data_IF_853784822235
#
_entry.id   IF_853784822235
#
_cell.length_a   1.000
_cell.length_b   1.000
_cell.length_c   1.000
_cell.angle_alpha   90.00
_cell.angle_beta   90.00
_cell.angle_gamma   90.00
#
_symmetry.space_group_name_H-M   'P 1'
#
loop_
_entity.id
_entity.type
_entity.pdbx_description
1 polymer ?
#
# COMPACT_ATOMS: atom_id res chain seq x y z
N UNK A 1 16.27 25.86 18.10
CA UNK A 1 16.16 24.68 16.81
C UNK A 1 16.92 23.23 17.61
N UNK A 2 15.65 22.63 18.07
CA UNK A 2 16.09 21.85 18.85
C UNK A 2 16.15 20.38 17.64
N UNK A 3 17.78 20.13 17.57
CA UNK A 3 18.42 19.18 16.15
C UNK A 3 17.55 17.87 17.03
N UNK A 4 16.63 16.85 15.74
CA UNK A 4 15.81 16.09 15.79
C UNK A 4 16.93 15.11 15.63
N UNK A 5 17.17 14.50 16.63
CA UNK A 5 17.94 13.45 16.78
C UNK A 5 17.70 12.13 15.59
N UNK A 6 18.43 11.46 14.87
CA UNK A 6 17.84 11.14 13.86
C UNK A 6 18.16 9.34 14.48
N UNK A 7 16.90 9.10 15.28
CA UNK A 7 17.21 7.45 15.42
C UNK A 7 17.09 6.52 14.27
N UNK A 8 17.59 5.01 14.50
CA UNK A 8 17.80 4.25 13.61
C UNK A 8 16.46 3.50 13.82
N UNK A 9 15.79 3.20 12.93
CA UNK A 9 14.63 2.00 12.90
C UNK A 9 14.46 1.25 12.24
N UNK A 10 15.58 0.16 12.86
CA UNK A 10 16.00 -1.32 11.90
C UNK A 10 14.17 -2.14 12.38
N UNK A 11 13.55 -2.01 12.82
CA UNK A 11 12.36 -2.80 13.05
C UNK A 11 11.34 -2.06 11.95
N UNK A 12 11.15 -1.11 11.52
CA UNK A 12 10.67 -0.52 10.74
C UNK A 12 11.14 -0.65 9.07
N UNK A 13 12.39 -0.65 9.08
CA UNK A 13 12.92 -1.23 7.94
C UNK A 13 12.57 -2.73 7.22
N UNK A 14 12.86 -3.58 8.25
CA UNK A 14 12.42 -5.14 8.72
C UNK A 14 11.23 -4.99 8.37
N UNK A 15 10.51 -4.55 9.10
CA UNK A 15 8.84 -4.39 8.38
C UNK A 15 8.88 -4.20 6.89
N UNK A 16 8.82 -2.75 6.82
CA UNK A 16 8.87 -2.75 4.96
C UNK A 16 9.38 -3.66 4.20
N UNK A 17 10.22 -4.86 4.47
CA UNK A 17 11.21 -5.52 3.76
C UNK A 17 10.25 -6.51 3.50
N UNK A 18 9.25 -6.64 4.72
CA UNK A 18 8.77 -8.71 4.94
C UNK A 18 7.65 -8.03 4.09
N UNK A 19 6.59 -6.32 4.33
CA UNK A 19 5.63 -6.25 3.27
C UNK A 19 5.79 -6.32 2.02
N UNK A 20 6.80 -6.72 1.12
CA UNK A 20 7.58 -6.04 -0.04
C UNK A 20 7.27 -7.56 -0.35
N UNK A 21 7.37 -9.01 0.14
CA UNK A 21 7.33 -10.01 -0.06
C UNK A 21 5.21 -10.57 -0.41
N UNK A 22 4.81 -9.69 0.57
CA UNK A 22 3.22 -10.23 0.58
C UNK A 22 2.91 -9.40 -0.88
N UNK A 23 3.60 -8.17 -0.78
CA UNK A 23 2.77 -6.75 -1.81
C UNK A 23 3.66 -6.84 -3.25
N UNK A 24 4.24 -7.71 -3.15
CA UNK A 24 5.29 -7.99 -4.43
C UNK A 24 5.28 -9.91 -5.06
N UNK A 25 4.49 -10.38 -4.27
CA UNK A 25 4.46 -11.64 -4.91
C UNK A 25 5.76 -12.64 -4.28
N UNK A 26 5.30 -13.49 -2.79
CA UNK A 26 6.63 -14.26 -2.10
C UNK A 26 7.34 -15.06 -2.94
N UNK A 27 6.48 -16.01 -4.27
CA UNK A 27 6.98 -16.42 -4.84
C UNK A 27 7.77 -15.81 -6.04
N UNK A 28 7.72 -14.75 -6.62
CA UNK A 28 8.37 -13.99 -7.06
C UNK A 28 9.56 -13.03 -7.05
N UNK A 29 9.37 -12.65 -5.72
CA UNK A 29 10.43 -12.05 -4.94
C UNK A 29 11.22 -13.18 -4.26
N UNK A 30 10.99 -14.32 -4.10
CA UNK A 30 11.96 -15.36 -3.78
C UNK A 30 12.96 -15.52 -4.76
N UNK A 31 12.21 -16.01 -5.95
CA UNK A 31 13.05 -16.59 -7.13
C UNK A 31 13.79 -15.09 -7.56
N UNK A 32 13.76 -13.56 -7.77
CA UNK A 32 14.55 -12.81 -7.71
C UNK A 32 15.54 -12.83 -7.02
N UNK A 33 15.23 -12.41 -5.78
CA UNK A 33 16.53 -12.55 -5.09
C UNK A 33 17.58 -13.65 -4.93
N UNK A 34 17.14 -15.53 -5.14
CA UNK A 34 17.68 -16.19 -5.28
C UNK A 34 18.91 -16.22 -6.52
N UNK A 35 18.12 -15.04 -7.91
CA UNK A 35 19.15 -15.49 -8.70
C UNK A 35 19.82 -13.66 -8.51
N UNK A 36 19.07 -13.10 -7.64
CA UNK A 36 20.55 -12.02 -7.32
C UNK A 36 21.47 -12.78 -6.45
N UNK A 37 21.14 -13.75 -5.44
CA UNK A 37 22.66 -14.11 -4.62
C UNK A 37 23.56 -15.10 -5.32
N UNK A 38 22.83 -16.02 -6.68
CA UNK A 38 23.75 -16.64 -6.92
C UNK A 38 24.35 -15.79 -8.48
N UNK A 39 24.02 -14.64 -7.94
CA UNK A 39 25.04 -13.86 -9.37
C UNK A 39 24.69 -14.41 -11.04
N UNK A 40 23.84 -14.82 -10.70
CA UNK A 40 22.95 -15.15 -12.21
C UNK A 40 22.64 -14.51 -13.18
N UNK A 41 22.04 -12.80 -12.76
CA UNK A 41 22.19 -11.29 -13.22
C UNK A 41 23.18 -11.25 -13.97
N UNK A 42 24.65 -11.75 -13.48
CA UNK A 42 25.58 -10.81 -14.27
C UNK A 42 25.82 -11.59 -15.62
N UNK A 43 25.71 -12.72 -15.76
CA UNK A 43 25.97 -13.68 -17.14
C UNK A 43 24.22 -13.91 -17.93
N UNK A 44 23.48 -13.05 -17.71
CA UNK A 44 22.12 -12.82 -18.07
C UNK A 44 22.22 -11.31 -19.29
N UNK A 45 21.32 -11.69 -20.04
CA UNK A 45 21.29 -10.87 -21.31
C UNK A 45 20.83 -9.32 -20.71
N UNK A 46 19.91 -9.61 -19.83
CA UNK A 46 19.71 -8.14 -19.64
C UNK A 46 19.57 -7.73 -18.29
N UNK A 47 20.51 -8.75 -17.44
CA UNK A 47 20.37 -8.79 -15.97
C UNK A 47 20.77 -7.62 -15.34
N UNK A 48 21.92 -6.97 -16.31
CA UNK A 48 22.23 -5.23 -15.47
C UNK A 48 20.99 -4.25 -14.84
N UNK A 49 20.32 -4.36 -16.31
CA UNK A 49 18.96 -3.48 -16.80
C UNK A 49 18.15 -3.95 -15.68
N UNK A 50 18.18 -4.99 -15.20
CA UNK A 50 16.62 -5.23 -14.08
C UNK A 50 16.89 -5.19 -12.96
N UNK A 51 18.19 -5.37 -12.65
CA UNK A 51 19.35 -4.76 -11.10
C UNK A 51 18.80 -3.11 -11.21
N UNK A 52 19.26 -2.52 -12.28
CA UNK A 52 19.61 -1.11 -12.55
C UNK A 52 18.21 -0.38 -11.82
N UNK A 53 17.11 -1.32 -12.59
CA UNK A 53 15.72 -0.67 -12.95
C UNK A 53 15.07 -1.13 -11.30
N UNK A 54 15.45 -2.07 -10.38
CA UNK A 54 14.70 -2.58 -9.63
C UNK A 54 15.18 -2.12 -7.97
N UNK A 55 16.65 -2.39 -8.01
CA UNK A 55 17.54 -2.11 -6.79
C UNK A 55 17.92 -0.71 -6.51
N UNK A 56 17.90 0.37 -6.85
CA UNK A 56 17.87 1.62 -6.72
C UNK A 56 16.74 2.28 -6.03
N UNK A 57 15.71 1.92 -6.18
CA UNK A 57 14.27 2.23 -5.54
C UNK A 57 14.32 1.32 -4.57
N UNK A 58 14.33 0.56 -4.43
CA UNK A 58 14.42 -0.51 -3.05
C UNK A 58 15.03 0.19 -2.10
N UNK A 59 16.50 0.06 -2.57
CA UNK A 59 17.37 0.83 -1.48
C UNK A 59 16.37 1.94 -0.85
N UNK A 60 16.62 2.70 -1.73
CA UNK A 60 16.28 4.15 -0.85
C UNK A 60 15.33 4.21 -0.49
N UNK A 61 14.11 3.59 -0.57
CA UNK A 61 12.94 3.52 0.05
C UNK A 61 13.56 2.52 1.48
N UNK A 62 14.04 1.61 1.60
CA UNK A 62 15.18 0.98 2.76
C UNK A 62 15.90 1.90 4.21
N UNK A 63 16.41 2.85 2.97
CA UNK A 63 16.84 3.34 3.74
C UNK A 63 16.02 4.69 4.12
N UNK A 64 15.22 5.03 3.76
CA UNK A 64 14.21 5.72 4.35
C UNK A 64 13.81 5.03 5.27
N UNK A 65 12.81 3.87 5.36
CA UNK A 65 12.28 3.24 6.21
C UNK A 65 13.30 3.42 7.50
N UNK A 66 14.44 3.56 7.42
CA UNK A 66 15.80 2.86 8.71
C UNK A 66 15.98 4.28 9.65
N UNK A 67 15.21 5.19 9.11
CA UNK A 67 15.31 6.92 9.41
C UNK A 67 14.06 7.50 10.37
N UNK A 68 12.91 6.52 8.82
CA UNK A 68 11.42 7.37 8.92
C UNK A 68 10.82 6.16 8.70
N UNK A 69 9.28 6.74 8.73
CA UNK A 69 7.98 5.58 7.98
C UNK A 69 8.16 5.75 6.67
N UNK A 70 8.03 4.67 5.72
CA UNK A 70 8.10 4.17 4.67
C UNK A 70 6.16 3.10 4.38
N UNK A 71 5.91 3.30 3.43
CA UNK A 71 5.02 2.93 2.76
C UNK A 71 5.53 1.80 2.11
N UNK A 72 4.44 0.48 1.92
CA UNK A 72 4.58 -0.48 1.03
C UNK A 72 4.76 0.12 -0.24
N UNK A 73 3.75 0.61 -0.92
CA UNK A 73 3.47 1.15 -2.01
C UNK A 73 4.43 1.95 -2.83
N UNK A 74 5.41 2.39 -1.78
CA UNK A 74 6.15 3.58 -2.57
C UNK A 74 7.06 2.28 -3.30
N UNK A 75 7.26 1.59 -3.24
CA UNK A 75 8.27 0.34 -4.10
C UNK A 75 7.43 -0.53 -5.54
N UNK A 76 6.29 0.07 -5.32
CA UNK A 76 5.69 -0.29 -6.55
C UNK A 76 6.31 -0.12 -7.82
N UNK A 77 7.26 0.42 -8.54
CA UNK A 77 7.68 0.50 -9.97
C UNK A 77 8.88 -0.41 -9.62
N UNK A 78 9.29 -0.16 -8.57
CA UNK A 78 10.68 -1.37 -8.57
C UNK A 78 10.53 -3.24 -8.50
N UNK A 79 8.61 -3.08 -8.05
CA UNK A 79 8.07 -4.87 -8.48
C UNK A 79 7.97 -4.92 -9.70
N UNK A 80 7.99 -3.94 -10.86
CA UNK A 80 7.65 -4.23 -12.10
C UNK A 80 8.51 -4.64 -12.69
N UNK A 81 9.74 -4.44 -12.31
CA UNK A 81 10.93 -4.84 -13.08
C UNK A 81 11.22 -6.22 -12.34
N UNK A 82 11.04 -6.50 -11.06
CA UNK A 82 11.12 -7.32 -10.17
C UNK A 82 10.67 -8.38 -10.83
N UNK A 83 9.15 -8.24 -10.81
CA UNK A 83 8.24 -9.16 -11.70
C UNK A 83 8.27 -9.85 -13.21
N UNK A 84 9.09 -8.53 -13.89
CA UNK A 84 9.23 -9.40 -15.00
C UNK A 84 10.93 -9.92 -15.06
N UNK A 85 11.59 -9.18 -14.52
CA UNK A 85 12.65 -10.33 -14.19
C UNK A 85 12.82 -11.81 -13.36
N UNK A 86 11.63 -11.86 -12.58
CA UNK A 86 11.52 -13.24 -12.13
C UNK A 86 10.93 -14.22 -12.74
N UNK A 87 9.73 -13.67 -13.57
CA UNK A 87 9.29 -14.50 -14.84
C UNK A 87 9.89 -14.76 -15.72
N UNK A 88 10.71 -14.03 -16.60
CA UNK A 88 11.62 -14.18 -17.43
C UNK A 88 12.54 -15.50 -17.35
N UNK A 89 13.19 -15.03 -16.08
CA UNK A 89 14.69 -16.31 -15.26
C UNK A 89 13.74 -17.60 -15.25
N UNK A 90 12.50 -17.75 -14.38
CA UNK A 90 11.55 -18.97 -14.41
C UNK A 90 11.11 -19.36 -15.58
N UNK A 91 10.60 -18.47 -16.64
CA UNK A 91 10.45 -19.16 -18.13
C UNK A 91 11.56 -19.75 -19.09
N UNK A 92 13.05 -19.47 -18.77
CA UNK A 92 14.19 -19.92 -19.19
C UNK A 92 14.73 -21.17 -18.64
N UNK A 93 14.70 -21.19 -17.18
CA UNK A 93 14.83 -22.26 -16.35
C UNK A 93 13.85 -23.22 -16.49
N UNK A 94 12.64 -22.69 -17.43
CA UNK A 94 11.67 -24.15 -17.19
C UNK A 94 10.97 -24.60 -16.00
N UNK A 95 10.71 -23.53 -15.21
CA UNK A 95 10.42 -23.58 -13.40
C UNK A 95 9.01 -23.27 -13.80
N UNK A 96 8.41 -24.00 -14.44
CA UNK A 96 6.77 -23.77 -15.14
C UNK A 96 5.78 -23.81 -13.47
N UNK A 97 5.94 -24.69 -12.82
CA UNK A 97 5.36 -24.79 -11.23
C UNK A 97 5.52 -23.52 -10.54
N UNK A 98 6.59 -23.00 -10.32
CA UNK A 98 6.72 -21.54 -10.02
C UNK A 98 6.04 -20.82 -10.80
N UNK A 99 5.80 -20.46 -11.89
CA UNK A 99 4.83 -19.53 -12.51
C UNK A 99 3.45 -19.66 -12.12
N UNK A 100 3.23 -21.14 -12.36
CA UNK A 100 1.53 -21.67 -11.81
C UNK A 100 1.08 -20.89 -10.49
N UNK A 101 2.28 -21.38 -9.48
CA UNK A 101 2.74 -21.02 -8.32
C UNK A 101 2.23 -19.02 -7.69
N UNK A 102 3.40 -18.46 -8.39
CA UNK A 102 3.07 -17.24 -7.97
C UNK A 102 1.94 -16.53 -9.05
N UNK A 103 1.08 -17.12 -9.79
CA UNK A 103 -0.33 -16.92 -10.36
C UNK A 103 -1.20 -17.33 -9.53
N UNK A 104 -1.40 -18.64 -8.78
CA UNK A 104 -2.72 -18.85 -8.16
C UNK A 104 -2.25 -18.09 -6.21
N UNK A 105 -1.00 -17.71 -6.62
CA UNK A 105 -0.63 -16.88 -5.01
C UNK A 105 -1.55 -15.66 -5.23
N UNK A 106 -1.19 -14.95 -6.57
CA UNK A 106 -2.13 -14.10 -6.94
C UNK A 106 -3.68 -13.98 -6.79
N UNK A 107 -3.65 -14.69 -7.69
CA UNK A 107 -5.85 -15.13 -7.58
C UNK A 107 -6.11 -15.45 -6.48
N UNK A 108 -5.29 -15.93 -5.20
CA UNK A 108 -5.75 -16.48 -3.93
C UNK A 108 -6.07 -14.72 -3.32
N UNK A 109 -4.72 -14.42 -3.87
CA UNK A 109 -4.52 -12.72 -2.43
C UNK A 109 -5.86 -12.01 -2.43
N UNK A 110 -6.14 -11.63 -4.50
CA UNK A 110 -7.36 -11.34 -4.67
C UNK A 110 -8.59 -11.75 -4.74
N UNK A 111 -8.33 -12.90 -4.16
CA UNK A 111 -10.03 -13.04 -3.95
C UNK A 111 -9.97 -12.88 -2.28
N UNK A 112 -9.00 -13.17 -1.95
CA UNK A 112 -8.89 -12.83 0.04
C UNK A 112 -9.16 -10.94 -0.25
N UNK A 113 -8.52 -10.61 -0.96
CA UNK A 113 -8.80 -8.58 -0.42
C UNK A 113 -10.19 -8.29 -0.56
N UNK A 114 -10.47 -8.82 -1.56
CA UNK A 114 -11.63 -7.91 -2.59
C UNK A 114 -12.87 -9.26 -1.96
N UNK A 115 -12.59 -10.28 -1.25
CA UNK A 115 -14.01 -11.38 -0.55
C UNK A 115 -14.31 -12.09 0.66
N UNK A 116 -12.82 -11.81 1.32
CA UNK A 116 -12.12 -12.01 2.81
C UNK A 116 -13.56 -12.11 3.59
N UNK A 117 -14.49 -10.87 3.68
CA UNK A 117 -15.29 -10.69 4.51
C UNK A 117 -15.72 -11.66 4.36
N UNK A 118 -16.53 -12.14 3.29
CA UNK A 118 -17.57 -13.11 3.26
C UNK A 118 -17.53 -14.28 2.94
N UNK A 119 -16.00 -15.10 2.46
CA UNK A 119 -15.51 -15.94 2.77
C UNK A 119 -15.11 -16.49 3.84
N UNK A 120 -14.54 -15.26 4.33
CA UNK A 120 -13.50 -15.79 5.84
C UNK A 120 -13.94 -15.57 6.97
N UNK A 121 -14.34 -13.56 6.89
CA UNK A 121 -14.95 -13.43 7.87
C UNK A 121 -16.03 -13.77 8.65
N UNK A 122 -17.11 -13.60 7.69
CA UNK A 122 -18.47 -14.12 8.29
C UNK A 122 -19.34 -15.38 8.58
N UNK A 123 -18.69 -16.57 7.87
CA UNK A 123 -18.03 -18.25 8.40
C UNK A 123 -17.73 -18.06 9.94
N UNK A 124 -16.58 -17.41 9.94
CA UNK A 124 -15.54 -17.28 11.13
C UNK A 124 -16.49 -16.70 12.55
N UNK A 125 -17.67 -15.54 11.95
CA UNK A 125 -18.07 -14.81 13.37
C UNK A 125 -17.12 -13.98 13.51
N UNK A 126 -16.14 -13.11 12.59
CA UNK A 126 -15.22 -12.45 12.92
C UNK A 126 -16.00 -10.94 12.53
N UNK A 127 -15.96 -9.95 13.89
CA UNK A 127 -16.47 -8.50 13.49
C UNK A 127 -15.11 -7.85 12.13
N UNK A 128 -15.89 -7.08 11.65
CA UNK A 128 -15.34 -5.59 11.17
C UNK A 128 -14.31 -4.97 12.30
N UNK A 129 -12.83 -4.94 11.97
CA UNK A 129 -12.40 -3.64 12.67
C UNK A 129 -11.12 -3.15 11.60
N UNK A 130 -9.97 -2.27 12.49
CA UNK A 130 -9.69 -1.45 11.62
C UNK A 130 -8.26 -2.43 11.71
N UNK A 131 -8.07 -3.54 12.31
CA UNK A 131 -7.16 -4.52 12.95
C UNK A 131 -7.08 -5.60 11.69
N UNK A 132 -8.48 -5.98 11.48
CA UNK A 132 -8.48 -7.14 10.16
C UNK A 132 -9.26 -6.67 9.13
N UNK A 133 -9.46 -5.60 8.72
CA UNK A 133 -10.20 -5.25 7.34
C UNK A 133 -9.01 -4.44 6.81
N UNK A 134 -8.57 -4.90 5.71
CA UNK A 134 -7.85 -3.52 4.76
C UNK A 134 -8.62 -2.06 4.24
N UNK A 135 -9.87 -2.77 4.22
CA UNK A 135 -11.28 -1.34 3.77
C UNK A 135 -11.38 -0.61 5.35
N UNK A 136 -11.10 -1.40 6.05
CA UNK A 136 -11.89 -0.48 7.43
C UNK A 136 -12.23 1.04 7.48
N UNK A 137 -11.16 1.68 6.67
CA UNK A 137 -11.08 3.73 6.65
C UNK A 137 -12.33 3.69 5.38
N UNK A 138 -12.48 2.66 4.17
CA UNK A 138 -13.38 2.88 3.45
C UNK A 138 -14.71 2.70 3.82
N UNK A 139 -15.16 1.87 4.41
CA UNK A 139 -16.53 1.27 5.15
C UNK A 139 -17.48 2.73 5.73
N UNK A 140 -18.39 2.38 5.38
CA UNK A 140 -19.92 3.32 6.17
C UNK A 140 -19.50 4.93 5.25
N UNK A 141 -18.71 5.21 4.58
CA UNK A 141 -18.92 6.35 3.91
C UNK A 141 -19.74 7.41 3.25
N UNK A 142 -20.54 6.20 2.56
CA UNK A 142 -22.04 6.49 2.26
C UNK A 142 -22.96 6.81 3.60
N UNK A 143 -22.73 6.44 4.76
CA UNK A 143 -23.72 6.10 6.09
C UNK A 143 -22.99 7.72 6.66
N UNK A 144 -21.91 7.81 6.51
CA UNK A 144 -21.24 9.21 7.35
C UNK A 144 -21.42 10.39 6.09
N UNK A 145 -21.64 10.12 5.21
CA UNK A 145 -22.13 11.44 4.04
C UNK A 145 -23.15 11.66 4.58
N UNK A 146 -24.44 10.60 4.52
CA UNK A 146 -25.53 10.98 4.62
C UNK A 146 -25.65 11.97 5.57
N UNK A 147 -25.43 11.28 7.73
CA UNK A 147 -25.49 11.36 8.79
C UNK A 147 -25.19 13.08 8.22
N UNK A 148 -23.65 13.42 8.39
CA UNK A 148 -22.85 14.46 8.49
C UNK A 148 -24.23 15.92 7.21
N UNK A 149 -24.28 15.34 6.10
CA UNK A 149 -25.51 16.57 5.47
C UNK A 149 -26.98 16.96 6.05
N UNK A 150 -27.23 15.56 6.78
CA UNK A 150 -28.80 15.93 7.30
C UNK A 150 -28.08 16.74 8.95
N UNK A 151 -27.11 16.58 9.24
CA UNK A 151 -26.62 17.78 10.48
C UNK A 151 -26.55 18.90 9.77
N UNK A 152 -25.77 18.73 8.90
CA UNK A 152 -25.65 20.39 8.44
C UNK A 152 -26.87 21.19 7.72
N UNK A 153 -27.58 20.77 7.25
CA UNK A 153 -29.40 20.70 6.69
C UNK A 153 -30.03 21.49 7.92
N UNK A 154 -29.73 20.50 9.07
CA UNK A 154 -30.68 20.87 10.49
C UNK A 154 -29.99 22.23 11.13
N UNK A 155 -28.71 21.91 11.30
CA UNK A 155 -28.34 23.32 12.17
C UNK A 155 -27.81 24.52 11.06
N UNK A 156 -27.66 24.13 9.84
CA UNK A 156 -27.37 25.10 8.89
C UNK A 156 -28.33 25.41 7.54
N UNK A 157 -29.12 25.74 7.74
CA UNK A 157 -29.95 25.33 6.50
C UNK A 157 -30.12 26.16 5.29
N UNK A 158 -28.88 27.42 5.41
CA UNK A 158 -29.04 28.73 4.52
C UNK A 158 -27.61 28.84 4.07
N UNK A 159 -26.45 28.25 4.83
CA UNK A 159 -24.91 28.58 5.24
C UNK A 159 -24.16 27.82 3.74
N UNK A 160 -23.00 28.13 3.33
CA UNK A 160 -22.52 27.80 2.62
C UNK A 160 -21.45 26.79 3.64
N UNK A 161 -21.25 25.79 3.18
CA UNK A 161 -20.80 24.94 4.66
C UNK A 161 -18.94 24.42 4.32
N UNK A 162 -18.04 24.63 4.79
CA UNK A 162 -17.11 24.09 4.86
C UNK A 162 -16.45 23.38 6.18
N UNK A 163 -15.71 22.47 5.70
CA UNK A 163 -15.05 21.21 5.85
C UNK A 163 -13.81 21.65 6.58
N UNK A 164 -13.03 21.27 7.95
CA UNK A 164 -11.94 20.97 8.29
C UNK A 164 -11.32 20.27 8.71
N UNK A 165 -10.29 19.64 8.32
CA UNK A 165 -9.80 18.38 9.73
C UNK A 165 -8.28 18.48 8.89
N UNK A 166 -7.60 17.73 10.37
CA UNK A 166 -5.93 16.90 9.77
C UNK A 166 -5.88 16.19 9.64
N UNK A 167 -6.92 15.36 8.95
CA UNK A 167 -6.73 14.22 7.96
C UNK A 167 -7.01 14.33 6.81
N UNK A 168 -6.55 14.33 5.64
CA UNK A 168 -6.50 14.68 4.13
C UNK A 168 -7.38 13.49 3.61
N UNK A 169 -8.07 12.28 4.27
CA UNK A 169 -8.32 10.96 3.45
C UNK A 169 -10.15 11.25 3.95
N UNK A 170 -10.38 12.44 4.90
CA UNK A 170 -11.84 12.47 5.80
C UNK A 170 -11.67 13.89 4.53
N UNK A 171 -11.51 14.75 4.72
CA UNK A 171 -11.20 15.62 3.91
C UNK A 171 -11.82 15.35 2.72
N UNK A 172 -11.17 14.64 2.04
CA UNK A 172 -11.79 14.05 0.43
C UNK A 172 -12.75 13.49 0.44
N UNK A 173 -13.30 12.71 1.45
CA UNK A 173 -14.20 12.04 1.74
C UNK A 173 -15.79 12.61 1.68
N UNK A 174 -15.42 13.64 2.38
CA UNK A 174 -16.54 14.62 2.64
C UNK A 174 -16.66 15.62 1.94
N UNK A 175 -15.63 16.42 0.93
CA UNK A 175 -15.45 16.77 -0.01
C UNK A 175 -15.99 16.41 -0.91
N UNK A 176 -15.90 14.76 -1.37
CA UNK A 176 -16.59 14.16 -2.47
C UNK A 176 -18.23 14.08 -2.41
N UNK A 177 -18.27 13.32 -0.86
CA UNK A 177 -19.59 13.01 -0.51
C UNK A 177 -20.95 14.00 -0.18
N UNK A 178 -20.13 14.91 -0.14
CA UNK A 178 -21.18 16.25 0.36
C UNK A 178 -21.12 17.46 -1.20
N UNK A 179 -20.46 16.38 -1.91
CA UNK A 179 -20.33 17.72 -3.35
C UNK A 179 -19.92 19.28 -3.17
N UNK A 180 -19.06 19.26 -1.90
CA UNK A 180 -18.29 20.62 -1.72
C UNK A 180 -17.59 21.27 -2.92
N UNK A 181 -18.00 22.60 -2.89
CA UNK A 181 -17.57 23.39 -4.25
C UNK A 181 -15.67 23.21 -3.74
N UNK A 182 -15.11 23.20 -4.47
CA UNK A 182 -13.19 23.76 -4.59
C UNK A 182 -12.94 24.91 -3.76
N UNK A 183 -12.39 24.46 -2.62
CA UNK A 183 -11.56 25.34 -1.54
C UNK A 183 -12.98 25.21 -0.56
N UNK A 184 -13.94 24.96 0.06
CA UNK A 184 -14.96 23.96 0.55
C UNK A 184 -13.93 23.50 1.93
N UNK A 185 -13.26 22.50 1.60
CA UNK A 185 -12.54 22.07 2.41
C UNK A 185 -10.84 22.49 2.41
N UNK A 186 -10.76 22.36 3.99
CA UNK A 186 -9.51 23.13 4.49
C UNK A 186 -8.82 21.93 5.14
N UNK A 187 -7.57 22.45 5.13
CA UNK A 187 -6.74 21.32 5.63
C UNK A 187 -6.03 22.49 7.20
N UNK A 188 -6.49 21.55 8.07
CA UNK A 188 -5.91 22.07 9.47
C UNK A 188 -4.47 21.17 10.32
N UNK A 189 -3.58 22.16 10.31
CA UNK A 189 -2.69 21.29 10.81
C UNK A 189 -3.10 21.82 12.74
N UNK A 190 -3.02 20.95 13.19
CA UNK A 190 -2.75 20.22 15.06
C UNK A 190 -1.67 21.19 15.65
N UNK A 191 -0.44 21.69 14.72
CA UNK A 191 0.57 21.82 15.39
C UNK A 191 0.83 23.05 14.28
N UNK A 192 -0.11 24.07 13.77
CA UNK A 192 0.36 25.29 13.48
C UNK A 192 0.95 26.02 14.32
N UNK A 193 2.45 26.15 14.43
CA UNK A 193 3.23 27.01 15.10
C UNK A 193 4.86 26.29 14.25
#
# INVERSE_FOLDING_TARGET
SKGQAYSLKPEVMLGFLAEQWLVGNVVLLTAYAGWLLRGSWRSSQNGWFWVMLSAPMLSVIALQALFSRANANWAAPAHVAISMAAVAGLWQARHYKWLGAALGFNMLFAVLLYHGQTLVREPLGLSASWRTDPYWALRNWPEVHAQTRNLLTEKLPQAQWRVASDDRAVLAQLQWGLNLPAGAALGWKKNGI
#
